data_IF_434227330056
#
_entry.id   IF_434227330056
#
_cell.length_a   1.000
_cell.length_b   1.000
_cell.length_c   1.000
_cell.angle_alpha   90.00
_cell.angle_beta   90.00
_cell.angle_gamma   90.00
#
_symmetry.space_group_name_H-M   'P 1'
#
loop_
_entity.id
_entity.type
_entity.pdbx_description
1 polymer ?
#
# COMPACT_ATOMS: atom_id res chain seq x y z
N UNK A 1 -7.26 4.16 -3.09
CA UNK A 1 -8.11 4.16 -2.52
C UNK A 1 -8.05 5.46 -1.79
N UNK A 2 -9.02 6.49 -2.02
CA UNK A 2 -9.29 7.46 -0.93
C UNK A 2 -9.97 7.13 0.52
N UNK A 3 -9.67 7.63 1.88
CA UNK A 3 -10.40 7.67 2.98
C UNK A 3 -11.51 7.05 3.09
N UNK A 4 -12.34 8.21 2.23
CA UNK A 4 -13.95 8.01 1.72
C UNK A 4 -14.17 6.54 1.08
N UNK A 5 -13.71 6.48 -0.02
CA UNK A 5 -13.76 5.29 -0.64
C UNK A 5 -13.62 4.00 0.15
N UNK A 6 -12.57 4.22 0.94
CA UNK A 6 -12.32 2.94 1.91
C UNK A 6 -13.48 2.67 2.79
N UNK A 7 -14.19 3.98 2.95
CA UNK A 7 -14.80 3.62 4.37
C UNK A 7 -16.47 3.57 3.52
N UNK A 8 -16.60 3.90 2.51
CA UNK A 8 -17.92 3.02 1.93
C UNK A 8 -17.65 2.05 1.45
N UNK A 9 -16.53 1.66 1.41
CA UNK A 9 -16.46 0.02 1.22
C UNK A 9 -16.73 -0.57 2.04
N UNK A 10 -15.84 -0.44 3.29
CA UNK A 10 -16.15 -1.03 4.35
C UNK A 10 -17.39 -1.35 4.42
N UNK A 11 -18.29 -0.38 4.68
CA UNK A 11 -19.45 0.32 5.24
C UNK A 11 -20.59 -0.73 4.30
N UNK A 12 -20.78 -0.61 2.53
CA UNK A 12 -20.69 -1.38 1.70
C UNK A 12 -20.73 -3.29 2.25
N UNK A 13 -19.25 -3.48 2.09
CA UNK A 13 -19.31 -5.37 1.90
C UNK A 13 -19.65 -5.81 4.00
N UNK A 14 -19.68 -4.98 4.98
CA UNK A 14 -20.29 -5.33 6.34
C UNK A 14 -21.87 -4.76 6.24
N UNK A 15 -22.58 -4.55 5.27
CA UNK A 15 -23.91 -4.09 5.00
C UNK A 15 -24.39 -3.09 6.30
N UNK A 16 -23.55 -2.42 6.67
CA UNK A 16 -23.57 -0.93 7.67
C UNK A 16 -24.24 -0.22 7.18
N UNK A 17 -25.39 0.39 7.92
CA UNK A 17 -26.16 1.33 7.25
C UNK A 17 -26.10 2.65 8.07
N UNK A 18 -26.16 4.63 7.19
CA UNK A 18 -26.48 5.29 7.52
C UNK A 18 -26.83 5.55 9.25
N UNK A 19 -28.56 4.56 9.63
CA UNK A 19 -29.00 5.08 10.37
C UNK A 19 -28.26 4.01 12.10
N UNK A 20 -27.71 3.13 11.73
CA UNK A 20 -27.17 2.20 12.79
C UNK A 20 -25.72 3.08 13.20
N UNK A 21 -24.95 3.62 11.92
CA UNK A 21 -24.05 4.08 12.26
C UNK A 21 -24.41 5.76 13.35
N UNK A 22 -25.73 6.40 12.97
CA UNK A 22 -26.52 7.37 13.26
C UNK A 22 -26.98 7.29 15.35
N UNK A 23 -26.84 6.42 15.60
CA UNK A 23 -27.35 5.61 16.38
C UNK A 23 -26.08 5.57 17.71
N UNK A 24 -24.96 4.62 16.75
CA UNK A 24 -23.63 4.56 17.74
C UNK A 24 -23.07 5.37 18.04
N UNK A 25 -22.74 6.56 16.98
CA UNK A 25 -21.53 7.69 17.22
C UNK A 25 -21.81 9.08 17.29
N UNK A 26 -23.95 9.22 17.45
CA UNK A 26 -24.74 10.49 17.56
C UNK A 26 -24.34 11.18 16.44
N UNK A 27 -23.20 10.98 15.18
CA UNK A 27 -23.65 11.77 13.76
C UNK A 27 -24.34 11.84 13.57
N UNK A 28 -25.31 13.11 12.97
CA UNK A 28 -26.62 13.25 12.23
C UNK A 28 -26.29 12.40 11.13
N UNK A 29 -27.90 11.73 10.79
CA UNK A 29 -27.76 11.09 9.59
C UNK A 29 -27.33 11.70 8.24
N UNK A 30 -27.97 12.78 8.26
CA UNK A 30 -27.92 14.22 7.16
C UNK A 30 -26.04 13.97 6.73
N UNK A 31 -25.54 14.91 7.97
CA UNK A 31 -23.71 14.88 8.07
C UNK A 31 -23.18 13.43 7.14
N UNK A 32 -24.02 12.07 7.64
CA UNK A 32 -23.47 10.91 7.53
C UNK A 32 -23.62 10.79 5.74
N UNK A 33 -25.02 10.91 5.49
CA UNK A 33 -25.28 10.99 3.96
C UNK A 33 -24.56 12.06 2.91
N UNK A 34 -24.28 13.12 3.28
CA UNK A 34 -23.46 13.85 3.04
C UNK A 34 -22.19 13.63 2.18
N UNK A 35 -21.55 13.04 3.51
CA UNK A 35 -20.29 12.12 3.32
C UNK A 35 -20.66 11.26 2.55
N UNK A 36 -21.49 10.56 2.47
CA UNK A 36 -21.39 9.25 1.84
C UNK A 36 -21.12 9.77 0.12
N UNK A 37 -22.42 10.88 0.29
CA UNK A 37 -22.32 11.40 -1.32
C UNK A 37 -21.79 12.47 -1.59
N UNK A 38 -20.31 12.15 -1.25
CA UNK A 38 -18.99 13.34 -1.91
C UNK A 38 -19.81 14.43 -1.70
N UNK A 39 -20.89 15.61 -0.81
CA UNK A 39 -21.17 16.34 -1.08
C UNK A 39 -20.71 17.45 0.30
N UNK A 40 -19.85 16.82 0.77
CA UNK A 40 -19.41 17.52 2.33
C UNK A 40 -18.22 16.95 2.77
N UNK A 41 -17.25 17.39 3.23
CA UNK A 41 -16.38 16.33 4.13
C UNK A 41 -16.94 16.63 5.42
N UNK A 42 -15.70 15.51 6.09
CA UNK A 42 -16.26 15.53 7.56
C UNK A 42 -14.49 16.08 8.27
N UNK A 43 -14.80 16.70 9.20
CA UNK A 43 -13.78 16.95 10.33
C UNK A 43 -12.97 15.38 10.87
N UNK A 44 -11.56 15.34 11.17
CA UNK A 44 -10.87 14.36 11.08
C UNK A 44 -11.74 13.20 12.73
N UNK A 45 -11.92 14.48 13.19
CA UNK A 45 -12.93 13.45 14.44
C UNK A 45 -13.98 13.31 14.61
N UNK A 46 -14.68 13.27 13.40
CA UNK A 46 -15.96 12.85 13.09
C UNK A 46 -15.54 12.23 12.18
N UNK A 47 -14.92 12.02 11.73
CA UNK A 47 -14.34 10.80 10.76
C UNK A 47 -14.08 9.07 11.83
N UNK A 48 -12.81 9.60 12.47
CA UNK A 48 -12.71 8.65 13.73
C UNK A 48 -13.44 8.27 13.95
N UNK A 49 -15.08 9.31 15.02
CA UNK A 49 -15.73 8.38 15.29
C UNK A 49 -17.00 7.54 14.58
N UNK A 50 -16.72 7.77 13.62
CA UNK A 50 -17.68 6.69 12.15
C UNK A 50 -16.77 5.75 12.26
N UNK A 51 -15.35 5.94 11.88
CA UNK A 51 -14.66 4.42 11.75
C UNK A 51 -14.79 3.87 13.49
N UNK A 52 -14.77 4.42 14.49
CA UNK A 52 -14.73 3.44 15.53
C UNK A 52 -16.30 2.72 15.48
N UNK A 53 -17.54 3.71 15.21
CA UNK A 53 -18.49 3.92 14.99
C UNK A 53 -18.79 1.84 14.13
N UNK A 54 -18.14 1.76 12.98
CA UNK A 54 -18.07 0.78 12.36
C UNK A 54 -17.32 -0.48 13.01
N UNK A 55 -16.78 -0.31 13.88
CA UNK A 55 -15.87 -1.66 15.03
C UNK A 55 -16.79 -2.01 15.53
N UNK A 56 -17.45 -0.92 16.14
CA UNK A 56 -18.36 -1.34 17.25
C UNK A 56 -19.42 -2.00 16.88
N UNK A 57 -20.04 -1.36 15.78
CA UNK A 57 -21.42 -2.39 14.88
C UNK A 57 -20.99 -3.78 14.29
N UNK A 58 -19.85 -3.91 13.59
CA UNK A 58 -19.53 -5.13 13.48
C UNK A 58 -18.09 -5.14 13.40
N UNK A 59 -17.37 -5.99 14.24
CA UNK A 59 -16.06 -6.75 14.48
C UNK A 59 -14.87 -6.81 13.41
N UNK A 60 -13.79 -6.08 13.35
CA UNK A 60 -12.82 -6.37 12.06
C UNK A 60 -13.43 -5.45 11.13
N UNK A 61 -14.08 -4.23 11.14
CA UNK A 61 -14.15 -3.89 9.58
C UNK A 61 -13.52 -2.58 10.17
N UNK A 62 -12.47 -1.85 11.47
CA UNK A 62 -11.22 -1.16 10.88
C UNK A 62 -10.27 -1.94 10.80
N UNK A 63 -10.34 -2.99 10.86
CA UNK A 63 -8.93 -4.17 10.23
C UNK A 63 -9.44 -3.82 8.52
N UNK A 64 -10.40 -4.12 8.40
CA UNK A 64 -10.93 -4.60 6.83
C UNK A 64 -10.33 -2.57 5.77
N UNK A 65 -11.14 -1.44 6.46
CA UNK A 65 -10.54 -0.51 6.35
C UNK A 65 -9.45 0.00 6.32
N UNK A 66 -8.40 -0.28 7.21
CA UNK A 66 -7.11 -0.49 7.25
C UNK A 66 -6.49 -1.09 5.97
N UNK A 67 -6.93 -2.20 5.98
CA UNK A 67 -6.46 -2.91 4.57
C UNK A 67 -6.65 -2.50 3.39
N UNK A 68 -7.97 -1.95 3.01
CA UNK A 68 -8.68 -1.47 2.06
C UNK A 68 -7.44 0.21 1.99
N UNK A 69 -6.86 0.84 2.84
CA UNK A 69 -6.36 2.18 2.47
C UNK A 69 -4.93 1.59 1.97
N UNK A 70 -4.29 0.55 2.63
CA UNK A 70 -3.16 -0.27 2.55
C UNK A 70 -3.20 -1.10 1.09
N UNK A 71 -4.13 -1.31 0.62
CA UNK A 71 -3.82 -2.10 -0.32
C UNK A 71 -3.14 -1.30 -1.80
N UNK A 72 -3.55 0.18 -1.58
CA UNK A 72 -2.92 1.35 -2.15
C UNK A 72 -1.83 1.57 -2.05
N UNK A 73 -1.48 1.65 -0.87
CA UNK A 73 0.13 1.77 -0.53
C UNK A 73 0.68 0.95 -0.90
N UNK A 74 0.39 -0.22 -0.58
CA UNK A 74 1.32 -1.40 -1.33
C UNK A 74 1.34 -1.77 -2.79
N UNK A 75 1.10 -0.88 -3.47
CA UNK A 75 0.75 -0.83 -5.08
C UNK A 75 2.11 0.32 -5.58
N UNK A 76 2.36 1.34 -4.36
CA UNK A 76 3.08 2.46 -4.63
C UNK A 76 4.73 2.06 -3.62
N UNK A 77 4.82 1.59 -2.68
CA UNK A 77 5.48 2.04 -1.76
C UNK A 77 5.94 0.45 -0.32
N UNK A 78 5.94 -0.64 -0.97
CA UNK A 78 5.99 -1.87 -0.01
C UNK A 78 7.09 -1.89 0.68
N UNK A 79 8.48 -1.41 -0.52
CA UNK A 79 9.81 -1.07 0.33
C UNK A 79 10.38 -0.07 0.70
N UNK A 80 9.50 1.01 0.50
CA UNK A 80 10.40 2.41 0.66
C UNK A 80 10.24 2.61 2.19
N UNK A 81 9.64 2.41 3.15
CA UNK A 81 8.95 2.65 4.51
C UNK A 81 9.75 1.18 5.24
N UNK A 82 10.26 0.73 5.18
CA UNK A 82 11.20 -0.60 5.89
C UNK A 82 12.23 -0.06 6.31
N UNK A 83 12.52 0.44 7.47
CA UNK A 83 13.98 0.60 8.13
C UNK A 83 14.70 -0.33 8.23
N UNK A 84 15.40 -0.61 6.75
CA UNK A 84 16.64 -1.83 6.43
C UNK A 84 17.31 -2.21 7.77
N UNK A 85 17.68 -0.86 8.70
CA UNK A 85 18.63 -1.25 9.60
C UNK A 85 17.92 -2.21 10.61
N UNK A 86 16.45 -1.82 11.10
CA UNK A 86 15.87 -3.22 12.21
C UNK A 86 15.95 -4.18 11.41
N UNK A 87 15.53 -4.26 10.18
CA UNK A 87 15.75 -5.61 9.17
C UNK A 87 16.90 -6.43 9.36
N UNK A 88 18.08 -5.17 8.76
CA UNK A 88 19.43 -6.21 9.36
C UNK A 88 19.86 -6.18 10.94
N UNK A 89 19.61 -5.71 11.30
CA UNK A 89 19.60 -5.85 13.20
C UNK A 89 19.03 -7.18 12.96
N UNK A 90 18.06 -7.59 13.30
CA UNK A 90 17.01 -8.84 13.70
C UNK A 90 18.26 -10.21 12.53
N UNK A 91 18.12 -10.07 12.00
CA UNK A 91 18.85 -11.14 10.92
C UNK A 91 19.75 -11.91 12.23
N UNK A 92 19.98 -12.97 11.98
CA UNK A 92 21.76 -14.21 12.25
C UNK A 92 22.30 -13.81 11.37
N UNK A 93 23.81 -14.33 11.40
CA UNK A 93 25.00 -13.71 11.00
C UNK A 93 24.88 -15.19 9.46
N UNK A 94 23.92 -15.91 9.38
CA UNK A 94 24.00 -16.79 8.57
C UNK A 94 22.96 -16.01 7.46
N UNK A 95 21.55 -15.65 7.85
CA UNK A 95 20.74 -15.07 6.86
C UNK A 95 21.77 -13.81 6.78
N UNK A 96 22.18 -12.87 7.08
CA UNK A 96 22.62 -11.43 6.96
C UNK A 96 24.16 -11.92 5.56
N UNK A 97 24.99 -12.88 5.87
CA UNK A 97 25.64 -13.43 4.82
C UNK A 97 24.94 -13.78 3.88
N UNK A 98 23.61 -14.42 3.38
CA UNK A 98 22.89 -15.15 2.63
C UNK A 98 21.97 -13.64 1.58
N UNK A 99 22.27 -12.71 2.64
CA UNK A 99 21.72 -11.42 1.72
C UNK A 99 22.80 -10.54 1.57
N UNK A 100 24.08 -10.63 2.23
CA UNK A 100 25.01 -10.00 1.01
C UNK A 100 25.59 -10.38 -0.21
N UNK A 101 25.25 -11.57 -0.17
CA UNK A 101 25.55 -12.29 -1.40
C UNK A 101 24.70 -11.99 -2.06
N UNK A 102 23.73 -11.92 -2.07
CA UNK A 102 22.66 -12.01 -3.09
C UNK A 102 22.71 -10.09 -3.54
N UNK A 103 23.37 -9.60 -2.93
CA UNK A 103 23.58 -7.97 -3.10
C UNK A 103 24.44 -7.98 -3.85
N UNK A 104 25.86 -8.65 -3.72
CA UNK A 104 27.12 -8.70 -4.26
C UNK A 104 26.68 -9.00 -5.75
N UNK A 105 26.09 -10.13 -5.61
CA UNK A 105 25.77 -10.84 -6.74
C UNK A 105 24.51 -10.00 -8.15
N UNK A 106 24.09 -9.17 -7.63
CA UNK A 106 22.86 -8.27 -7.90
C UNK A 106 23.76 -6.82 -8.55
N UNK A 107 25.10 -6.84 -7.38
CA UNK A 107 25.61 -5.44 -7.94
C UNK A 107 26.87 -5.56 -8.96
N UNK A 108 27.15 -6.80 -9.44
CA UNK A 108 27.99 -7.63 -10.02
C UNK A 108 27.45 -7.69 -11.77
N UNK A 109 26.50 -8.34 -11.63
CA UNK A 109 25.64 -8.66 -12.68
C UNK A 109 25.65 -7.31 -13.71
N UNK A 110 25.54 -5.71 -12.82
CA UNK A 110 25.27 -4.46 -13.40
C UNK A 110 26.19 -4.42 -14.09
N UNK A 111 27.53 -4.52 -13.95
CA UNK A 111 28.43 -4.07 -14.57
C UNK A 111 29.02 -5.05 -15.96
N UNK A 112 28.18 -6.01 -16.03
CA UNK A 112 28.79 -7.05 -16.97
C UNK A 112 27.52 -6.64 -18.07
N UNK A 113 26.65 -5.93 -18.05
CA UNK A 113 25.86 -5.60 -19.42
C UNK A 113 26.27 -3.91 -19.97
N UNK A 114 27.66 -3.52 -19.58
CA UNK A 114 27.95 -1.73 -19.91
C UNK A 114 29.29 -2.33 -21.26
N UNK A 115 29.65 -3.95 -21.27
CA UNK A 115 30.50 -4.05 -22.33
C UNK A 115 30.71 -5.21 -23.06
N UNK A 116 29.96 -4.81 -23.87
CA UNK A 116 29.69 -6.09 -25.06
C UNK A 116 29.27 -5.37 -26.44
N UNK A 117 29.82 -4.47 -27.11
CA UNK A 117 29.81 -3.96 -28.60
C UNK A 117 31.01 -3.97 -28.88
N UNK A 118 31.86 -5.25 -29.23
CA UNK A 118 33.03 -5.11 -30.37
C UNK A 118 32.99 -6.73 -30.99
N UNK A 119 32.10 -6.71 -32.04
CA UNK A 119 32.75 -7.70 -32.94
C UNK A 119 31.73 -7.40 -34.38
N UNK A 120 31.32 -7.43 -35.62
CA UNK A 120 31.10 -7.79 -36.41
C UNK A 120 30.96 -6.27 -37.07
N UNK A 121 32.15 -5.78 -38.04
CA UNK A 121 32.44 -5.63 -38.87
C UNK A 121 33.74 -5.44 -39.54
N UNK A 122 34.16 -6.79 -40.45
CA UNK A 122 34.60 -6.73 -40.83
C UNK A 122 34.89 -7.75 -42.03
N UNK A 123 33.73 -8.40 -43.04
CA UNK A 123 34.00 -9.18 -43.52
C UNK A 123 32.89 -8.65 -44.93
N UNK A 124 33.62 -8.40 -46.64
CA UNK A 124 32.64 -8.32 -47.45
C UNK A 124 32.59 -6.92 -47.84
N UNK A 125 34.01 -6.41 -47.89
CA UNK A 125 34.18 -5.60 -49.38
C UNK A 125 34.91 -6.62 -50.04
N UNK A 126 33.97 -7.22 -51.43
CA UNK A 126 34.72 -7.50 -52.73
C UNK A 126 35.61 -6.86 -53.46
N UNK A 127 36.32 -7.78 -53.73
CA UNK A 127 36.68 -7.68 -55.66
C UNK A 127 37.05 -6.08 -56.28
N UNK A 128 38.34 -6.08 -56.69
CA UNK A 128 38.51 -5.35 -58.15
C UNK A 128 39.99 -6.44 -57.91
#
# INVERSE_FOLDING_TARGET
MNHREAFIKTKRYFGITGSRLHEVTGVSKNHISEFINYKRDVTTSVFDKLVLGMEELEPESKQYYTDQIREKESKASTLANIDSSILVKNMSNEQLSKLMFAIAAKLGNKSKNAGDVRSESDQLALTY
#
